data_IF_258110493103
#
_entry.id   IF_258110493103
#
_cell.length_a   1.000
_cell.length_b   1.000
_cell.length_c   1.000
_cell.angle_alpha   90.00
_cell.angle_beta   90.00
_cell.angle_gamma   90.00
#
_symmetry.space_group_name_H-M   'P 1'
#
loop_
_entity.id
_entity.type
_entity.pdbx_description
1 polymer ?
#
# COMPACT_ATOMS: atom_id res chain seq x y z
N UNK A 1 -10.16 -55.22 -45.54
CA UNK A 1 -8.72 -55.53 -45.37
C UNK A 1 -8.68 -54.02 -44.23
N UNK A 2 -7.40 -54.29 -43.50
CA UNK A 2 -7.00 -53.74 -42.35
C UNK A 2 -7.26 -52.61 -41.42
N UNK A 3 -9.01 -51.94 -41.59
CA UNK A 3 -9.31 -51.05 -40.44
C UNK A 3 -8.69 -51.19 -39.07
N UNK A 4 -9.05 -52.57 -38.96
CA UNK A 4 -9.50 -52.72 -36.90
C UNK A 4 -8.14 -52.86 -36.46
N UNK A 5 -6.51 -52.94 -37.51
CA UNK A 5 -5.52 -53.42 -36.85
C UNK A 5 -4.64 -52.22 -36.33
N UNK A 6 -5.56 -50.99 -36.75
CA UNK A 6 -4.52 -49.70 -36.90
C UNK A 6 -4.94 -49.11 -35.39
N UNK A 7 -6.37 -48.96 -34.93
CA UNK A 7 -6.54 -48.78 -33.57
C UNK A 7 -5.80 -49.46 -32.19
N UNK A 8 -5.46 -50.97 -32.70
CA UNK A 8 -5.15 -51.56 -31.76
C UNK A 8 -3.24 -50.99 -31.47
N UNK A 9 -2.68 -50.52 -32.37
CA UNK A 9 -1.35 -49.92 -32.06
C UNK A 9 -1.00 -48.74 -31.70
N UNK A 10 -2.03 -47.67 -31.71
CA UNK A 10 -1.88 -46.58 -30.99
C UNK A 10 -2.09 -46.31 -29.54
N UNK A 11 -2.51 -47.46 -29.05
CA UNK A 11 -2.31 -47.64 -27.20
C UNK A 11 -1.22 -48.34 -26.79
N UNK A 12 -0.10 -48.53 -27.94
CA UNK A 12 1.23 -49.63 -27.52
C UNK A 12 1.94 -48.27 -27.60
N UNK A 13 1.73 -46.78 -28.25
CA UNK A 13 3.10 -45.92 -28.14
C UNK A 13 2.85 -44.60 -27.30
N UNK A 14 2.05 -44.87 -25.84
CA UNK A 14 1.89 -44.35 -24.98
C UNK A 14 3.02 -44.69 -24.25
N UNK A 15 3.93 -43.75 -24.40
CA UNK A 15 5.27 -43.51 -23.21
C UNK A 15 5.04 -43.10 -22.22
N UNK A 16 4.22 -43.92 -21.03
CA UNK A 16 3.69 -42.67 -20.36
C UNK A 16 4.81 -42.72 -19.35
N UNK A 17 5.06 -41.01 -17.94
CA UNK A 17 5.73 -40.50 -17.59
C UNK A 17 5.80 -41.76 -16.71
N UNK A 18 7.49 -41.79 -15.98
CA UNK A 18 7.38 -43.00 -15.12
C UNK A 18 7.15 -41.88 -13.93
N UNK A 19 6.91 -43.05 -12.65
CA UNK A 19 6.80 -42.23 -11.57
C UNK A 19 8.00 -41.55 -10.70
N UNK A 20 9.29 -42.60 -11.20
CA UNK A 20 10.64 -41.91 -11.13
C UNK A 20 11.19 -40.68 -11.52
N UNK A 21 10.54 -40.31 -12.60
CA UNK A 21 10.57 -38.83 -13.24
C UNK A 21 10.04 -38.13 -12.73
N UNK A 22 9.10 -38.25 -12.07
CA UNK A 22 8.17 -37.65 -11.18
C UNK A 22 8.63 -37.08 -9.39
N UNK A 23 9.07 -38.09 -9.12
CA UNK A 23 9.58 -37.61 -7.64
C UNK A 23 10.87 -37.05 -7.62
N UNK A 24 11.53 -37.23 -8.90
CA UNK A 24 12.98 -36.41 -8.94
C UNK A 24 12.60 -35.02 -8.98
N UNK A 25 11.73 -34.59 -9.76
CA UNK A 25 11.61 -33.46 -10.25
C UNK A 25 10.85 -32.84 -9.18
N UNK A 26 9.88 -33.51 -8.19
CA UNK A 26 9.53 -32.54 -7.28
C UNK A 26 10.73 -32.45 -6.35
N UNK A 27 11.53 -33.12 -5.73
CA UNK A 27 12.54 -33.19 -4.99
C UNK A 27 13.79 -32.13 -5.23
N UNK A 28 14.23 -31.95 -6.46
CA UNK A 28 14.81 -30.76 -6.83
C UNK A 28 13.71 -29.85 -6.21
N UNK A 29 12.64 -29.47 -7.26
CA UNK A 29 11.43 -28.22 -6.47
C UNK A 29 11.56 -27.65 -5.42
N UNK A 30 11.34 -29.09 -4.70
CA UNK A 30 11.44 -28.65 -2.80
C UNK A 30 12.71 -28.51 -2.78
N UNK A 31 13.74 -28.29 -3.24
CA UNK A 31 14.97 -28.16 -2.37
C UNK A 31 15.13 -27.02 -3.12
N UNK A 32 14.65 -26.00 -4.60
CA UNK A 32 14.73 -24.58 -5.01
C UNK A 32 13.98 -23.99 -4.31
N UNK A 33 12.74 -24.87 -3.69
CA UNK A 33 11.32 -23.52 -2.83
C UNK A 33 12.20 -23.52 -1.27
N UNK A 34 13.20 -24.24 -0.88
CA UNK A 34 13.55 -24.21 0.70
C UNK A 34 14.64 -22.75 0.62
N UNK A 35 15.41 -22.58 -0.54
CA UNK A 35 16.52 -21.42 -0.56
C UNK A 35 15.62 -20.44 -1.04
N UNK A 36 14.53 -20.23 -2.02
CA UNK A 36 14.11 -19.02 -2.69
C UNK A 36 12.69 -18.66 -1.61
N UNK A 37 12.14 -19.01 -1.14
CA UNK A 37 11.25 -18.31 -0.62
C UNK A 37 11.41 -17.16 0.66
N UNK A 38 12.58 -17.67 1.48
CA UNK A 38 13.12 -16.52 2.59
C UNK A 38 13.66 -15.40 1.91
N UNK A 39 14.45 -15.63 0.56
CA UNK A 39 14.17 -14.62 -0.21
C UNK A 39 13.37 -14.00 -0.95
N UNK A 40 12.50 -14.30 -1.43
CA UNK A 40 11.31 -13.58 -1.79
C UNK A 40 10.47 -12.60 -0.98
N UNK A 41 10.30 -13.76 -0.18
CA UNK A 41 9.41 -12.80 1.21
C UNK A 41 10.06 -11.27 1.44
N UNK A 42 11.57 -11.50 1.64
CA UNK A 42 12.36 -10.14 2.28
C UNK A 42 11.63 -9.26 1.23
N UNK A 43 12.05 -9.16 -0.14
CA UNK A 43 11.78 -8.91 -1.23
C UNK A 43 10.44 -8.15 -1.04
N UNK A 44 9.10 -8.84 -1.59
CA UNK A 44 7.73 -8.68 -1.33
C UNK A 44 7.58 -7.52 0.02
N UNK A 45 8.20 -8.28 1.21
CA UNK A 45 7.92 -6.82 2.12
C UNK A 45 8.35 -5.30 1.69
N UNK A 46 9.48 -5.28 1.39
CA UNK A 46 10.36 -4.03 0.99
C UNK A 46 9.59 -4.03 -0.24
N UNK A 47 9.23 -4.27 -1.12
CA UNK A 47 8.61 -3.57 -1.77
C UNK A 47 6.83 -3.37 -1.24
N UNK A 48 6.45 -4.08 -0.77
CA UNK A 48 4.83 -3.15 0.09
C UNK A 48 5.27 -2.21 0.57
N UNK A 49 6.09 -1.88 1.46
CA UNK A 49 6.43 -0.96 2.39
C UNK A 49 7.45 0.01 1.43
N UNK A 50 7.61 0.16 0.06
CA UNK A 50 8.09 1.35 -0.41
C UNK A 50 6.79 1.75 -1.65
N UNK A 51 5.68 0.66 -1.76
CA UNK A 51 4.47 0.69 -2.67
C UNK A 51 4.05 1.55 -1.62
N UNK A 52 3.57 1.39 -0.71
CA UNK A 52 2.29 2.44 0.39
C UNK A 52 3.34 3.79 0.59
N UNK A 53 4.72 3.54 1.17
CA UNK A 53 5.27 5.34 1.01
C UNK A 53 4.91 5.96 -0.15
N UNK A 54 4.46 5.56 -1.54
CA UNK A 54 4.50 6.15 -3.21
C UNK A 54 3.27 6.54 -2.88
N UNK A 55 2.21 5.62 -2.71
CA UNK A 55 0.56 6.43 -2.82
C UNK A 55 0.48 7.21 -1.45
N UNK A 56 1.22 6.99 -0.11
CA UNK A 56 0.88 8.11 0.62
C UNK A 56 1.31 9.30 0.41
N UNK A 57 2.78 9.28 -0.65
CA UNK A 57 3.30 10.56 -1.05
C UNK A 57 2.07 11.43 -2.08
N UNK A 58 1.60 10.26 -3.29
CA UNK A 58 0.63 10.93 -3.51
C UNK A 58 -0.78 11.82 -2.81
N UNK A 59 -1.18 10.88 -1.47
CA UNK A 59 -1.88 11.77 -1.15
C UNK A 59 -1.55 12.83 -0.61
N UNK A 60 -0.22 13.07 0.56
CA UNK A 60 0.19 13.86 0.69
C UNK A 60 0.68 14.99 -0.12
N UNK A 61 0.70 15.08 -0.79
CA UNK A 61 0.65 16.19 -2.42
C UNK A 61 -0.73 17.04 -2.62
N UNK A 62 -1.65 16.01 -3.01
CA UNK A 62 -2.94 16.39 -3.18
C UNK A 62 -3.43 16.84 -1.88
N UNK A 63 -3.32 16.10 -0.70
CA UNK A 63 -3.44 16.98 0.84
C UNK A 63 -3.03 18.28 0.95
N UNK A 64 -1.80 18.50 0.69
CA UNK A 64 -1.01 20.08 0.30
C UNK A 64 -1.49 21.32 -0.06
N UNK A 65 -1.85 20.75 -1.91
CA UNK A 65 -2.25 21.27 -2.72
C UNK A 65 -3.77 21.61 -2.23
N UNK A 66 -4.68 20.69 -1.99
CA UNK A 66 -5.85 20.84 -1.20
C UNK A 66 -6.00 22.21 -0.24
N UNK A 67 -5.29 21.71 0.74
CA UNK A 67 -5.09 22.61 2.07
C UNK A 67 -4.46 23.93 2.07
N UNK A 68 -3.44 24.50 0.71
CA UNK A 68 -3.51 25.77 -0.10
C UNK A 68 -4.35 26.30 -0.53
N UNK A 69 -5.46 26.16 -1.10
CA UNK A 69 -6.70 26.53 -1.67
C UNK A 69 -7.36 26.72 -0.58
N UNK A 70 -7.58 26.05 0.37
CA UNK A 70 -8.57 26.36 1.65
C UNK A 70 -7.96 27.30 2.50
N UNK A 71 -6.48 27.48 2.69
CA UNK A 71 -5.80 28.67 3.23
C UNK A 71 -6.06 30.27 2.33
N UNK A 72 -6.27 30.28 1.23
CA UNK A 72 -6.43 30.95 0.62
C UNK A 72 -8.17 31.61 0.61
N UNK A 73 -8.70 30.50 0.74
CA UNK A 73 -10.26 31.17 1.45
C UNK A 73 -10.73 31.62 3.19
N UNK A 74 -9.58 31.19 3.68
CA UNK A 74 -9.27 31.40 5.06
C UNK A 74 -10.04 32.98 5.27
N UNK A 75 -9.88 34.26 4.44
CA UNK A 75 -9.74 35.48 4.87
C UNK A 75 -11.11 35.65 4.05
N UNK A 76 -11.93 34.83 3.25
CA UNK A 76 -13.19 34.97 3.16
C UNK A 76 -14.37 34.10 3.87
N UNK A 77 -14.30 34.66 5.33
CA UNK A 77 -15.39 34.32 6.39
C UNK A 77 -16.01 32.86 6.58
N UNK A 78 -15.56 32.13 5.20
CA UNK A 78 -15.24 30.59 5.26
C UNK A 78 -14.63 29.53 6.42
N UNK A 79 -15.06 28.84 7.23
CA UNK A 79 -14.43 28.11 7.99
C UNK A 79 -13.62 27.09 7.40
N UNK A 80 -13.11 26.18 7.88
CA UNK A 80 -11.95 24.81 7.28
C UNK A 80 -13.28 24.02 6.94
N UNK A 81 -13.13 23.57 5.66
CA UNK A 81 -14.29 22.15 5.62
C UNK A 81 -13.57 20.93 5.11
N UNK A 82 -13.51 20.43 6.35
CA UNK A 82 -13.25 18.67 5.80
C UNK A 82 -13.22 18.04 4.58
N UNK A 83 -14.79 18.25 3.83
CA UNK A 83 -15.38 17.74 3.06
C UNK A 83 -14.69 17.96 1.62
N UNK A 84 -14.50 19.36 1.78
CA UNK A 84 -14.13 20.11 0.40
C UNK A 84 -12.62 19.62 0.40
N UNK A 85 -11.79 19.54 1.35
CA UNK A 85 -10.52 19.29 1.35
C UNK A 85 -10.59 17.62 0.79
N UNK A 86 -11.41 16.92 1.13
CA UNK A 86 -11.29 15.19 0.77
C UNK A 86 -11.73 15.25 -0.72
N UNK A 87 -12.44 16.10 -0.61
CA UNK A 87 -12.77 15.89 -2.24
C UNK A 87 -12.25 16.55 -3.11
N UNK A 88 -11.39 17.38 -2.87
CA UNK A 88 -10.27 18.00 -3.60
C UNK A 88 -8.95 17.16 -3.89
N UNK A 89 -8.55 16.23 -2.57
CA UNK A 89 -7.93 14.97 -2.72
C UNK A 89 -7.80 13.83 -3.38
N UNK A 90 -9.63 14.05 -3.72
CA UNK A 90 -9.93 12.47 -4.42
C UNK A 90 -9.72 13.04 -6.19
N UNK A 91 -9.60 14.66 -6.50
CA UNK A 91 -10.24 15.19 -7.55
C UNK A 91 -8.74 14.83 -8.07
N UNK A 92 -7.58 15.79 -7.42
CA UNK A 92 -6.33 15.55 -7.30
C UNK A 92 -5.49 13.84 -7.98
N UNK A 93 -6.45 13.37 -6.93
CA UNK A 93 -5.56 11.73 -7.54
C UNK A 93 -6.21 11.14 -8.72
N UNK A 94 -7.33 11.17 -9.17
CA UNK A 94 -8.45 10.55 -9.93
C UNK A 94 -8.65 9.46 -9.16
N UNK A 95 -8.88 9.19 -8.20
CA UNK A 95 -9.23 8.19 -7.54
C UNK A 95 -8.51 6.91 -7.24
N UNK A 96 -7.30 7.13 -8.01
CA UNK A 96 -6.25 6.49 -8.28
C UNK A 96 -5.77 6.09 -6.60
N UNK A 97 -6.05 6.54 -5.40
CA UNK A 97 -5.82 5.80 -3.76
C UNK A 97 -6.57 4.29 -3.61
N UNK A 98 -6.07 3.36 -4.04
CA UNK A 98 -6.94 2.00 -3.39
C UNK A 98 -6.83 1.93 -2.68
N UNK A 99 -6.23 2.96 -1.00
CA UNK A 99 -6.00 2.80 0.61
C UNK A 99 -7.07 3.70 0.86
N UNK A 100 -7.17 3.77 2.31
CA UNK A 100 -7.45 5.16 3.15
C UNK A 100 -6.61 6.02 3.83
N UNK A 101 -6.71 7.33 3.90
CA UNK A 101 -5.99 8.30 4.37
C UNK A 101 -6.65 9.23 5.79
N UNK A 102 -5.64 9.26 6.49
CA UNK A 102 -6.56 10.37 7.57
C UNK A 102 -4.90 11.45 7.84
N UNK A 103 -5.43 12.58 7.19
CA UNK A 103 -4.88 14.10 7.21
C UNK A 103 -4.56 14.90 8.63
N UNK A 104 -4.16 15.07 9.86
CA UNK A 104 -4.11 16.31 10.45
C UNK A 104 -3.35 17.41 10.13
N UNK A 105 -3.76 18.56 10.06
CA UNK A 105 -3.42 19.79 9.71
C UNK A 105 -3.47 21.10 10.68
N UNK A 106 -2.43 21.45 10.75
CA UNK A 106 -1.71 22.77 11.41
C UNK A 106 -3.00 24.29 11.32
N UNK A 107 -3.32 24.43 12.14
CA UNK A 107 -5.11 25.49 12.16
C UNK A 107 -4.31 26.56 11.42
N UNK A 108 -2.75 27.10 12.54
CA UNK A 108 -2.32 27.95 11.91
C UNK A 108 -1.52 28.55 10.04
N UNK A 109 -1.00 27.36 10.06
CA UNK A 109 -0.43 27.85 8.69
C UNK A 109 -0.61 26.70 7.44
N UNK A 110 -2.33 25.82 8.01
CA UNK A 110 -2.68 24.91 7.38
C UNK A 110 -1.85 23.86 6.14
N UNK A 111 -0.90 23.24 6.96
CA UNK A 111 0.11 22.48 6.11
C UNK A 111 -0.45 21.35 6.87
N UNK A 112 0.24 20.21 6.63
CA UNK A 112 0.06 19.03 7.11
C UNK A 112 1.15 18.69 7.76
N UNK A 113 0.37 18.29 9.18
CA UNK A 113 1.35 17.52 10.23
C UNK A 113 1.73 16.43 10.35
N UNK A 114 0.39 15.50 10.02
CA UNK A 114 0.71 14.20 10.17
C UNK A 114 -0.41 13.29 9.12
N UNK A 115 0.38 12.54 8.36
CA UNK A 115 -0.44 11.72 7.30
C UNK A 115 -0.67 10.49 7.43
N UNK A 116 -1.39 9.88 7.65
CA UNK A 116 -1.46 8.43 8.05
C UNK A 116 -1.92 7.43 6.08
N UNK A 117 -1.83 6.90 5.59
CA UNK A 117 -2.45 6.22 4.70
C UNK A 117 -2.10 5.11 4.53
N UNK A 118 -3.07 4.09 4.39
CA UNK A 118 -3.40 2.41 4.81
C UNK A 118 -3.89 2.12 3.38
N UNK A 119 -3.20 0.96 3.02
CA UNK A 119 -3.54 0.12 1.46
C UNK A 119 -3.75 -1.71 2.05
N UNK A 120 -4.31 -1.55 3.32
CA UNK A 120 -5.05 -2.43 4.42
C UNK A 120 -3.89 -3.55 4.36
N UNK A 121 -2.35 -3.56 3.53
CA UNK A 121 -1.44 -4.56 4.09
C UNK A 121 -0.44 -3.52 4.94
N UNK A 122 -0.11 -2.81 4.25
CA UNK A 122 0.51 -1.28 5.18
C UNK A 122 0.11 -0.36 5.87
N UNK A 123 0.91 0.64 6.36
CA UNK A 123 0.51 2.40 6.93
C UNK A 123 1.62 2.78 6.68
N UNK A 124 1.95 4.13 5.95
CA UNK A 124 2.65 4.73 5.77
C UNK A 124 2.32 5.97 6.35
N UNK A 125 3.42 6.37 7.63
CA UNK A 125 2.72 7.67 8.43
C UNK A 125 3.89 8.35 7.94
N UNK A 126 3.74 10.02 7.76
CA UNK A 126 4.45 10.95 7.58
C UNK A 126 4.05 11.58 8.67
N UNK A 127 5.16 12.46 9.23
CA UNK A 127 5.34 13.54 10.59
C UNK A 127 6.09 14.69 9.72
N UNK A 128 5.69 15.62 9.85
CA UNK A 128 6.17 17.20 9.38
C UNK A 128 7.13 17.36 10.38
N UNK A 129 7.68 16.83 11.39
CA UNK A 129 8.22 17.22 12.78
C UNK A 129 7.91 16.10 13.65
N UNK A 130 9.39 16.26 14.53
CA UNK A 130 9.80 14.96 15.39
C UNK A 130 8.85 15.67 16.59
N UNK A 131 8.28 14.42 17.37
CA UNK A 131 7.66 14.53 18.73
C UNK A 131 8.09 13.61 19.80
N UNK A 132 7.91 13.96 20.74
CA UNK A 132 8.08 13.07 21.93
C UNK A 132 9.26 13.20 22.06
N UNK A 133 9.74 12.68 23.63
CA UNK A 133 11.06 11.53 23.61
C UNK A 133 11.56 10.50 24.49
N UNK A 134 12.26 9.61 24.41
CA UNK A 134 12.69 8.19 24.79
C UNK A 134 12.17 7.49 23.58
N UNK A 135 11.38 6.63 23.97
CA UNK A 135 11.24 5.19 23.35
C UNK A 135 9.83 5.41 22.46
N UNK A 136 9.09 6.75 23.05
CA UNK A 136 8.29 7.11 22.51
C UNK A 136 8.08 8.01 21.43
N UNK A 137 9.05 8.61 21.03
CA UNK A 137 9.59 9.32 20.13
C UNK A 137 9.30 9.18 18.70
N UNK A 138 8.86 9.94 18.00
CA UNK A 138 7.99 10.11 16.53
C UNK A 138 9.13 10.75 15.80
N UNK A 139 9.94 9.96 15.17
CA UNK A 139 10.51 10.67 13.83
C UNK A 139 10.27 11.41 12.83
N UNK A 140 10.99 12.72 12.53
CA UNK A 140 10.58 13.48 11.16
C UNK A 140 10.56 12.32 10.02
N UNK A 141 9.59 12.37 9.13
CA UNK A 141 10.09 12.14 8.18
C UNK A 141 8.74 10.64 7.79
N UNK A 142 9.36 10.17 6.88
CA UNK A 142 8.14 8.67 6.78
C UNK A 142 8.45 7.48 7.54
N UNK A 143 7.60 6.99 8.58
CA UNK A 143 7.80 5.31 9.11
C UNK A 143 6.25 4.55 7.89
N UNK A 144 6.90 3.34 8.59
CA UNK A 144 5.86 2.13 7.83
C UNK A 144 5.77 1.46 8.71
N UNK A 145 4.29 1.05 9.05
CA UNK A 145 4.01 0.39 10.46
C UNK A 145 2.80 -0.75 9.47
N UNK A 146 2.72 -1.56 10.34
CA UNK A 146 1.44 -3.13 9.70
C UNK A 146 0.33 -2.14 9.96
N UNK A 147 -0.24 -2.64 9.19
CA UNK A 147 -2.24 -2.05 8.52
C UNK A 147 -2.70 -1.52 10.18
N UNK A 148 -3.38 -0.21 9.58
CA UNK A 148 -3.73 -0.03 10.67
C UNK A 148 -5.43 0.19 9.86
N UNK A 149 -6.09 -0.19 10.70
CA UNK A 149 -7.83 0.14 10.00
C UNK A 149 -8.25 1.81 9.73
N UNK A 150 -8.07 2.12 9.02
CA UNK A 150 -8.75 3.46 8.54
C UNK A 150 -10.02 2.99 7.95
N UNK A 151 -11.06 3.41 8.42
CA UNK A 151 -12.33 3.17 8.16
C UNK A 151 -13.03 4.23 7.15
N UNK A 152 -12.44 5.44 7.06
CA UNK A 152 -12.95 6.62 6.47
C UNK A 152 -12.02 7.18 5.98
N UNK A 153 -11.56 7.94 4.83
CA UNK A 153 -10.78 9.27 4.21
C UNK A 153 -10.93 10.28 5.20
N UNK A 154 -10.80 10.83 5.88
CA UNK A 154 -10.55 12.09 7.16
C UNK A 154 -9.43 13.08 7.04
N UNK A 155 -9.92 14.62 6.84
CA UNK A 155 -8.82 15.51 7.52
C UNK A 155 -9.45 16.26 8.49
N UNK A 156 -8.45 16.62 9.86
CA UNK A 156 -8.89 17.26 10.40
C UNK A 156 -7.71 18.12 10.54
N UNK A 157 -8.53 19.02 11.72
CA UNK A 157 -7.27 20.44 12.22
C UNK A 157 -6.86 19.58 13.48
N UNK A 158 -5.50 19.87 14.00
CA UNK A 158 -5.24 19.69 14.94
C UNK A 158 -5.34 20.31 16.47
N UNK A 159 -6.49 19.13 16.77
CA UNK A 159 -7.12 19.74 18.24
C UNK A 159 -5.64 20.42 19.11
N UNK A 160 -5.29 21.66 19.41
CA UNK A 160 -4.50 21.97 20.59
C UNK A 160 -5.20 21.47 21.87
N UNK A 161 -5.02 20.00 21.97
CA UNK A 161 -4.74 19.65 23.89
C UNK A 161 -4.72 20.63 24.74
N UNK A 162 -5.86 20.95 25.46
CA UNK A 162 -5.39 22.29 26.18
C UNK A 162 -4.06 21.71 27.20
#
# INVERSE_FOLDING_TARGET
MNVMKKLRDSRKNKKGFTLVELIVVLVILAILMAILIPALTGYIRKAQDKQVVAEGRTALMAAQTALSEEYEKKDATTNFVEADVIKEIADLTDGDLDGSYSVVVDPATYKVKTLSYSNGKKTAVYNSEASGTGDSAVEKGWTVQNASTITTNSVKLETTTP
#
